data_IF_477914499949
#
_entry.id   IF_477914499949
#
_cell.length_a   1.000
_cell.length_b   1.000
_cell.length_c   1.000
_cell.angle_alpha   90.00
_cell.angle_beta   90.00
_cell.angle_gamma   90.00
#
_symmetry.space_group_name_H-M   'P 1'
#
loop_
_entity.id
_entity.type
_entity.pdbx_description
1 polymer ?
#
# COMPACT_ATOMS: atom_id res chain seq x y z
N UNK A 1 -30.56 48.90 -12.08
CA UNK A 1 -29.94 49.43 -12.85
C UNK A 1 -28.59 48.61 -13.04
N UNK A 2 -27.96 48.05 -11.74
CA UNK A 2 -26.94 47.15 -11.41
C UNK A 2 -26.32 45.69 -12.55
N UNK A 3 -27.44 44.95 -12.77
CA UNK A 3 -27.41 44.18 -13.52
C UNK A 3 -27.09 43.97 -15.07
N UNK A 4 -28.07 45.48 -15.55
CA UNK A 4 -27.24 45.81 -16.55
C UNK A 4 -26.20 46.03 -17.36
N UNK A 5 -25.57 46.89 -16.62
CA UNK A 5 -24.04 47.24 -16.36
C UNK A 5 -22.90 45.92 -16.25
N UNK A 6 -23.35 44.98 -15.56
CA UNK A 6 -22.39 43.48 -15.36
C UNK A 6 -22.39 43.03 -16.29
N UNK A 7 -23.78 42.72 -17.29
CA UNK A 7 -23.73 41.46 -18.21
C UNK A 7 -23.48 42.71 -19.61
N UNK A 8 -23.59 43.73 -19.69
CA UNK A 8 -23.07 44.37 -20.80
C UNK A 8 -21.50 44.33 -20.42
N UNK A 9 -20.96 44.71 -19.45
CA UNK A 9 -19.41 43.98 -19.31
C UNK A 9 -18.93 43.44 -19.32
N UNK A 10 -19.66 42.10 -18.82
CA UNK A 10 -19.30 40.65 -19.53
C UNK A 10 -19.42 39.98 -21.11
N UNK A 11 -20.19 40.73 -21.57
CA UNK A 11 -20.56 40.23 -22.96
C UNK A 11 -19.53 41.23 -23.86
N UNK A 12 -18.22 42.63 -23.88
CA UNK A 12 -17.44 42.94 -24.39
C UNK A 12 -16.27 42.18 -24.17
N UNK A 13 -16.22 42.18 -22.61
CA UNK A 13 -15.04 41.24 -22.44
C UNK A 13 -14.92 39.87 -23.04
N UNK A 14 -16.32 38.72 -23.40
CA UNK A 14 -16.16 37.95 -23.94
C UNK A 14 -15.60 38.61 -25.79
N UNK A 15 -16.19 38.91 -26.68
CA UNK A 15 -16.37 39.93 -27.92
C UNK A 15 -14.51 40.07 -27.77
N UNK A 16 -13.69 40.93 -26.71
CA UNK A 16 -12.54 41.14 -27.03
C UNK A 16 -11.64 40.08 -27.08
N UNK A 17 -12.00 38.70 -25.80
CA UNK A 17 -11.43 38.07 -26.07
C UNK A 17 -11.34 36.60 -27.57
N UNK A 18 -12.79 36.74 -27.50
CA UNK A 18 -12.68 35.94 -29.08
C UNK A 18 -12.18 36.90 -30.35
N UNK A 19 -12.01 38.11 -30.16
CA UNK A 19 -11.08 39.14 -31.42
C UNK A 19 -9.62 38.23 -31.08
N UNK A 20 -9.18 38.41 -29.66
CA UNK A 20 -7.99 38.18 -29.77
C UNK A 20 -7.22 36.67 -30.21
N UNK A 21 -8.55 36.11 -30.85
CA UNK A 21 -7.69 34.35 -30.76
C UNK A 21 -7.76 34.65 -32.46
N UNK A 22 -8.62 35.35 -32.91
CA UNK A 22 -8.43 35.36 -34.62
C UNK A 22 -8.03 36.33 -35.29
N UNK A 23 -7.17 37.04 -34.26
CA UNK A 23 -5.50 38.00 -34.44
C UNK A 23 -4.97 37.19 -34.42
N UNK A 24 -4.48 36.37 -35.40
CA UNK A 24 -3.20 35.49 -35.83
C UNK A 24 -2.15 36.11 -36.10
N UNK A 25 -1.24 36.05 -35.26
CA UNK A 25 0.49 36.74 -35.39
C UNK A 25 0.89 35.72 -37.28
N UNK A 26 0.20 36.70 -37.87
CA UNK A 26 1.09 36.45 -39.20
C UNK A 26 2.19 37.51 -39.47
N UNK A 27 3.27 37.41 -39.05
CA UNK A 27 4.49 38.09 -39.32
C UNK A 27 5.23 37.83 -40.45
N UNK A 28 5.07 38.77 -41.29
CA UNK A 28 5.73 38.02 -42.79
C UNK A 28 7.23 37.76 -42.94
N UNK A 29 8.24 36.60 -42.42
CA UNK A 29 9.26 36.49 -42.98
C UNK A 29 10.20 36.58 -44.03
N UNK A 30 10.68 37.90 -44.42
CA UNK A 30 11.47 38.08 -45.60
C UNK A 30 12.40 36.47 -46.43
N UNK A 31 12.36 35.99 -47.11
CA UNK A 31 13.10 35.15 -47.71
C UNK A 31 14.49 36.34 -48.40
N UNK A 32 16.18 36.20 -47.49
CA UNK A 32 16.93 35.15 -48.86
C UNK A 32 17.93 34.05 -48.57
N UNK A 33 18.87 33.33 -49.49
CA UNK A 33 18.85 31.99 -49.59
C UNK A 33 20.18 31.86 -48.96
N UNK A 34 20.29 30.28 -48.51
CA UNK A 34 21.41 29.30 -48.71
C UNK A 34 21.99 29.30 -47.15
N UNK A 35 22.21 28.17 -46.79
CA UNK A 35 22.64 26.57 -47.48
C UNK A 35 22.26 25.72 -46.34
N UNK A 36 22.31 24.18 -46.73
CA UNK A 36 21.45 23.83 -45.89
C UNK A 36 22.53 22.66 -44.23
N UNK A 37 21.28 22.64 -43.50
CA UNK A 37 21.82 21.70 -42.37
C UNK A 37 20.46 21.02 -41.79
N UNK A 38 20.50 19.85 -41.26
CA UNK A 38 20.31 18.67 -41.13
C UNK A 38 19.00 18.58 -40.73
N UNK A 39 17.98 17.54 -41.65
CA UNK A 39 16.78 16.58 -41.54
C UNK A 39 16.60 16.32 -40.02
N UNK A 40 15.88 17.20 -39.45
CA UNK A 40 14.88 16.48 -38.34
C UNK A 40 14.01 15.96 -38.35
N UNK A 41 13.87 14.59 -38.43
CA UNK A 41 13.36 13.62 -38.10
C UNK A 41 12.56 14.00 -37.23
N UNK A 42 10.93 14.60 -37.74
CA UNK A 42 10.05 13.87 -36.87
C UNK A 42 9.25 12.53 -36.80
N UNK A 43 10.16 11.98 -36.08
CA UNK A 43 9.64 10.49 -35.41
C UNK A 43 8.03 10.94 -35.20
N UNK A 44 7.32 10.63 -36.07
CA UNK A 44 5.42 10.26 -35.81
C UNK A 44 5.94 9.34 -34.90
N UNK A 45 5.86 9.41 -33.20
CA UNK A 45 5.48 8.27 -32.16
C UNK A 45 3.87 7.62 -32.63
N UNK A 46 4.16 6.29 -32.68
CA UNK A 46 3.12 5.62 -32.85
C UNK A 46 1.52 5.70 -32.07
N UNK A 47 1.21 5.59 -32.14
CA UNK A 47 -0.37 6.28 -30.81
C UNK A 47 -0.27 4.40 -30.09
N UNK A 48 0.21 3.74 -30.46
CA UNK A 48 0.34 2.37 -29.37
C UNK A 48 1.72 2.23 -28.62
N UNK A 49 2.77 2.89 -29.39
CA UNK A 49 3.64 3.31 -28.44
C UNK A 49 3.24 4.16 -27.47
N UNK A 50 2.24 5.42 -27.78
CA UNK A 50 2.36 6.23 -26.72
C UNK A 50 1.08 5.62 -25.35
N UNK A 51 0.23 4.93 -25.66
CA UNK A 51 -0.63 4.14 -24.75
C UNK A 51 0.48 3.30 -23.69
N UNK A 52 1.01 2.56 -24.66
CA UNK A 52 2.38 1.65 -23.62
C UNK A 52 3.37 2.27 -22.60
N UNK A 53 4.38 4.06 -22.94
CA UNK A 53 4.51 4.36 -22.35
C UNK A 53 4.24 5.27 -21.21
N UNK A 54 2.49 5.64 -21.81
CA UNK A 54 1.42 6.11 -20.90
C UNK A 54 1.48 4.70 -19.60
N UNK A 55 1.14 3.73 -19.62
CA UNK A 55 0.87 3.07 -19.09
C UNK A 55 2.04 2.16 -17.76
N UNK A 56 3.12 2.33 -18.53
CA UNK A 56 4.86 1.80 -17.62
C UNK A 56 4.95 3.38 -17.27
N UNK A 57 4.55 4.34 -17.25
CA UNK A 57 4.90 6.10 -16.41
C UNK A 57 3.93 5.59 -15.32
N UNK A 58 2.88 5.43 -15.33
CA UNK A 58 2.11 5.33 -14.07
C UNK A 58 2.48 3.79 -13.31
N UNK A 59 2.57 2.98 -13.97
CA UNK A 59 3.46 1.82 -13.13
C UNK A 59 4.63 1.93 -12.48
N UNK A 60 5.59 2.73 -13.41
CA UNK A 60 6.61 3.71 -12.27
C UNK A 60 6.52 4.40 -11.90
N UNK A 61 5.85 5.44 -11.91
CA UNK A 61 5.23 6.62 -10.77
C UNK A 61 4.15 5.41 -9.28
N UNK A 62 3.48 4.53 -9.64
CA UNK A 62 2.74 3.76 -8.70
C UNK A 62 4.03 2.96 -8.07
N UNK A 63 4.93 3.04 -8.51
CA UNK A 63 5.58 1.83 -7.88
C UNK A 63 7.19 2.56 -7.18
N UNK A 64 6.82 4.03 -7.49
CA UNK A 64 8.08 4.76 -7.35
C UNK A 64 8.47 4.64 -5.38
N UNK A 65 9.58 5.15 -4.68
CA UNK A 65 9.44 5.01 -3.41
C UNK A 65 8.72 6.30 -2.74
N UNK A 66 8.61 6.93 -3.35
CA UNK A 66 7.77 8.14 -2.68
C UNK A 66 6.42 7.94 -2.83
N UNK A 67 5.45 7.31 -3.84
CA UNK A 67 4.75 6.61 -3.39
C UNK A 67 4.28 5.35 -2.89
N UNK A 68 5.11 4.69 -2.50
CA UNK A 68 5.35 3.63 -1.41
C UNK A 68 5.18 3.99 -0.26
N UNK A 69 6.01 5.20 -0.14
CA UNK A 69 5.89 6.06 1.47
C UNK A 69 4.76 6.12 1.58
N UNK A 70 3.92 7.12 0.67
CA UNK A 70 2.87 7.82 0.69
C UNK A 70 1.53 6.37 1.03
N UNK A 71 1.82 4.81 0.42
CA UNK A 71 0.93 4.08 0.78
C UNK A 71 1.52 3.58 2.11
N UNK A 72 2.36 3.64 2.62
CA UNK A 72 2.67 3.12 4.02
C UNK A 72 2.49 3.97 5.28
N UNK A 73 2.10 5.33 4.26
CA UNK A 73 1.73 6.63 5.79
C UNK A 73 0.16 6.48 5.91
N UNK A 74 -0.07 5.82 4.74
CA UNK A 74 -2.14 5.74 4.41
C UNK A 74 -2.20 4.79 5.59
N UNK A 75 -1.81 3.45 5.55
CA UNK A 75 -1.41 2.14 5.71
C UNK A 75 -1.18 2.24 7.62
N UNK A 76 -0.36 2.35 7.51
CA UNK A 76 -0.04 3.27 9.23
C UNK A 76 -0.94 4.30 9.73
N UNK A 77 -1.74 5.22 9.15
CA UNK A 77 -2.75 5.96 9.27
C UNK A 77 -3.75 5.54 10.52
N UNK A 78 -4.06 5.99 11.89
CA UNK A 78 -5.20 6.00 12.88
C UNK A 78 -6.56 5.75 11.93
N UNK A 79 -6.95 6.07 11.28
CA UNK A 79 -8.02 5.79 10.18
C UNK A 79 -7.65 4.58 9.57
N UNK A 80 -7.08 3.79 9.06
CA UNK A 80 -6.91 2.87 8.43
C UNK A 80 -6.94 1.46 9.65
N UNK A 81 -6.78 1.99 10.94
CA UNK A 81 -6.50 0.91 12.19
C UNK A 81 -8.07 -0.03 11.92
N UNK A 82 -9.05 0.86 12.03
CA UNK A 82 -10.76 0.14 12.34
C UNK A 82 -10.66 -0.47 11.05
N UNK A 83 -10.07 0.12 9.52
CA UNK A 83 -10.35 -0.92 8.29
C UNK A 83 -9.48 -2.46 8.33
N UNK A 84 -8.34 -2.69 8.70
CA UNK A 84 -7.22 -3.54 9.19
C UNK A 84 -8.15 -4.58 9.94
N UNK A 85 -8.67 -4.33 11.30
CA UNK A 85 -9.50 -4.77 12.54
C UNK A 85 -10.56 -5.38 11.73
N UNK A 86 -11.57 -4.57 10.56
CA UNK A 86 -12.58 -5.23 9.90
C UNK A 86 -11.99 -6.21 9.34
N UNK A 87 -11.44 -6.08 8.26
CA UNK A 87 -10.30 -7.20 7.60
C UNK A 87 -10.18 -8.30 8.02
N UNK A 88 -9.65 -8.42 9.68
CA UNK A 88 -9.33 -9.36 10.27
C UNK A 88 -10.30 -10.55 10.65
N UNK A 89 -11.55 -9.63 10.38
CA UNK A 89 -12.74 -10.39 11.06
C UNK A 89 -12.99 -11.45 10.04
N UNK A 90 -12.36 -11.00 8.82
CA UNK A 90 -12.98 -11.81 7.52
C UNK A 90 -12.35 -13.33 7.77
N UNK A 91 -13.41 -14.26 7.61
CA UNK A 91 -13.18 -16.01 7.71
C UNK A 91 -12.01 -16.27 7.05
N UNK A 92 -12.09 -16.05 5.79
CA UNK A 92 -11.02 -16.40 4.97
C UNK A 92 -9.47 -15.71 5.20
N UNK A 93 -9.53 -14.58 5.56
CA UNK A 93 -8.33 -14.17 6.30
C UNK A 93 -7.93 -14.64 7.31
N UNK A 94 -8.83 -14.92 8.30
CA UNK A 94 -8.20 -15.71 9.60
C UNK A 94 -7.62 -17.30 9.15
N UNK A 95 -8.71 -17.46 8.59
CA UNK A 95 -8.14 -19.03 7.52
C UNK A 95 -6.79 -19.35 7.21
N UNK A 96 -6.11 -18.26 6.43
CA UNK A 96 -5.01 -17.69 5.99
C UNK A 96 -3.79 -17.51 7.06
N UNK A 97 -4.43 -16.57 8.15
CA UNK A 97 -3.22 -16.68 9.26
C UNK A 97 -3.20 -17.73 9.68
N UNK A 98 -4.19 -18.44 10.22
CA UNK A 98 -3.72 -19.90 11.02
C UNK A 98 -3.23 -20.88 10.17
N UNK A 99 -3.45 -21.26 9.08
CA UNK A 99 -2.38 -21.40 7.82
C UNK A 99 -1.04 -21.52 8.09
N UNK A 100 -0.93 -19.63 8.03
CA UNK A 100 0.41 -19.24 7.98
C UNK A 100 1.46 -19.39 9.12
N UNK A 101 0.42 -19.31 10.68
CA UNK A 101 1.05 -20.15 11.63
C UNK A 101 1.03 -21.49 11.79
N UNK A 102 0.62 -22.17 11.08
CA UNK A 102 1.38 -23.65 10.73
C UNK A 102 2.20 -23.76 10.35
N UNK A 103 3.00 -22.95 9.51
CA UNK A 103 4.18 -23.12 8.64
C UNK A 103 5.13 -23.77 9.09
N UNK A 104 5.87 -25.33 9.19
CA UNK A 104 6.82 -25.72 10.12
C UNK A 104 8.06 -24.56 10.53
N UNK A 105 8.01 -23.47 9.56
CA UNK A 105 9.58 -23.02 9.09
C UNK A 105 9.64 -21.70 10.57
N UNK A 106 8.09 -21.52 10.57
CA UNK A 106 7.77 -20.25 11.98
C UNK A 106 8.22 -21.23 13.15
N UNK A 107 8.19 -22.43 13.55
CA UNK A 107 8.35 -23.23 14.74
C UNK A 107 9.63 -22.93 15.51
N UNK A 108 10.70 -23.02 14.56
CA UNK A 108 11.59 -22.05 14.99
C UNK A 108 11.80 -20.68 15.73
N UNK A 109 11.05 -19.82 15.45
CA UNK A 109 10.87 -18.32 15.71
C UNK A 109 9.85 -18.58 17.05
N UNK A 110 8.90 -19.37 16.76
CA UNK A 110 8.10 -19.53 17.59
C UNK A 110 8.39 -19.94 19.31
N UNK A 111 9.63 -21.37 19.29
CA UNK A 111 10.24 -21.58 20.26
C UNK A 111 10.88 -20.61 21.00
N UNK A 112 11.95 -19.88 20.07
CA UNK A 112 13.03 -18.92 20.49
C UNK A 112 11.97 -17.61 21.19
N UNK A 113 10.61 -17.56 20.90
CA UNK A 113 10.36 -16.08 21.43
C UNK A 113 9.45 -16.99 22.83
N UNK A 114 9.35 -18.47 22.94
CA UNK A 114 8.85 -19.01 24.26
C UNK A 114 9.74 -19.01 25.40
N UNK A 115 10.69 -19.32 24.15
CA UNK A 115 12.28 -19.53 25.41
C UNK A 115 12.62 -18.00 26.34
N UNK A 116 12.16 -16.96 25.59
CA UNK A 116 12.49 -15.53 25.88
C UNK A 116 12.25 -15.27 27.03
N UNK A 117 12.92 -15.61 28.72
CA UNK A 117 12.53 -15.12 29.57
C UNK A 117 11.43 -14.43 30.23
N UNK A 118 11.37 -13.13 29.36
CA UNK A 118 10.30 -11.97 29.62
C UNK A 118 8.83 -12.55 29.03
N UNK A 119 8.90 -13.93 28.85
CA UNK A 119 7.94 -15.00 28.61
C UNK A 119 7.41 -15.70 29.40
N UNK A 120 8.48 -15.96 30.29
CA UNK A 120 7.90 -16.88 31.46
C UNK A 120 6.82 -16.63 32.34
N UNK A 121 6.73 -15.26 32.69
CA UNK A 121 5.18 -15.09 33.63
C UNK A 121 4.13 -15.14 32.71
N UNK A 122 3.71 -14.44 31.69
CA UNK A 122 2.56 -14.63 30.69
C UNK A 122 2.50 -16.24 31.05
N UNK A 123 3.41 -16.92 30.63
CA UNK A 123 2.84 -18.24 30.10
C UNK A 123 2.59 -18.83 31.35
N UNK A 124 3.47 -18.51 33.10
CA UNK A 124 2.90 -19.11 33.66
C UNK A 124 1.23 -18.80 34.14
N UNK A 125 0.86 -17.68 33.71
CA UNK A 125 0.15 -16.83 34.15
C UNK A 125 -1.45 -17.34 33.10
N UNK A 126 -0.96 -17.69 31.91
CA UNK A 126 -1.66 -18.64 31.08
C UNK A 126 -2.15 -20.43 31.61
N UNK A 127 -0.92 -20.53 32.31
CA UNK A 127 -0.89 -22.34 33.16
C UNK A 127 -1.79 -22.27 34.14
N UNK A 128 -1.63 -21.19 35.09
CA UNK A 128 -2.69 -21.26 36.08
C UNK A 128 -3.85 -20.44 35.97
N UNK A 129 -4.54 -20.29 34.35
CA UNK A 129 -5.67 -19.65 34.12
C UNK A 129 -6.38 -20.83 34.90
N UNK A 130 -7.78 -20.74 35.12
CA UNK A 130 -9.05 -21.86 35.81
C UNK A 130 -9.17 -22.04 34.65
N UNK A 131 -9.55 -21.55 33.40
CA UNK A 131 -9.91 -22.16 31.80
C UNK A 131 -9.24 -23.03 31.35
N UNK A 132 -8.10 -23.07 31.48
CA UNK A 132 -6.84 -23.92 31.45
C UNK A 132 -6.59 -25.29 32.20
N UNK A 133 -7.54 -24.93 33.32
CA UNK A 133 -7.44 -26.62 34.15
C UNK A 133 -7.68 -27.72 33.29
N UNK A 134 -8.69 -28.28 32.99
CA UNK A 134 -8.56 -29.30 31.97
C UNK A 134 -7.88 -29.59 30.85
N UNK A 135 -7.46 -28.59 30.17
CA UNK A 135 -6.13 -28.85 29.28
C UNK A 135 -4.85 -29.40 29.51
N UNK A 136 -4.79 -28.35 30.99
CA UNK A 136 -3.08 -29.13 31.63
C UNK A 136 -3.29 -30.04 32.48
N UNK A 137 -4.67 -30.47 32.65
CA UNK A 137 -4.82 -32.40 33.15
C UNK A 137 -4.85 -32.81 32.02
N UNK A 138 -5.55 -33.13 31.05
CA UNK A 138 -5.52 -33.59 29.62
C UNK A 138 -3.81 -33.82 29.42
N UNK A 139 -3.14 -32.51 29.41
CA UNK A 139 -1.75 -33.17 28.76
C UNK A 139 -0.96 -33.86 30.12
N UNK A 140 -1.08 -33.54 31.49
CA UNK A 140 -0.34 -34.08 32.30
C UNK A 140 -0.84 -35.95 31.98
N UNK A 141 -2.01 -36.46 31.59
CA UNK A 141 -2.30 -37.49 31.54
C UNK A 141 -1.48 -38.36 30.10
N UNK A 142 -1.63 -37.37 28.99
CA UNK A 142 -0.92 -38.01 28.12
C UNK A 142 -0.06 -38.60 28.40
N UNK A 143 0.29 -39.77 27.54
CA UNK A 143 1.45 -41.00 27.43
C UNK A 143 2.72 -40.16 26.99
N UNK A 144 2.52 -39.42 26.08
CA UNK A 144 3.94 -38.75 25.45
C UNK A 144 4.35 -38.24 26.58
N UNK A 145 4.03 -37.66 27.39
CA UNK A 145 4.70 -36.35 28.31
C UNK A 145 4.99 -36.99 29.70
N UNK A 146 4.55 -38.21 30.17
CA UNK A 146 5.01 -39.15 31.13
C UNK A 146 5.99 -39.03 31.28
N UNK A 147 7.36 -39.52 30.45
CA UNK A 147 8.84 -39.42 30.34
C UNK A 147 9.12 -37.86 30.77
N UNK A 148 8.71 -36.73 30.44
CA UNK A 148 9.09 -35.36 31.08
C UNK A 148 9.07 -35.37 32.45
N UNK A 149 7.64 -35.58 32.34
CA UNK A 149 7.07 -35.40 34.12
C UNK A 149 7.63 -36.01 34.85
N UNK A 150 8.01 -37.42 34.76
CA UNK A 150 9.13 -38.42 35.97
C UNK A 150 10.20 -38.00 35.36
N UNK A 151 11.24 -37.16 34.81
CA UNK A 151 12.42 -36.42 34.78
C UNK A 151 12.16 -35.02 35.44
N UNK A 152 11.43 -34.42 35.68
CA UNK A 152 10.93 -33.41 36.51
C UNK A 152 10.80 -33.87 37.69
N UNK A 153 10.19 -34.79 37.96
CA UNK A 153 9.95 -34.97 39.48
C UNK A 153 11.22 -35.47 40.47
N UNK A 154 12.50 -36.40 39.49
CA UNK A 154 12.98 -36.76 39.79
C UNK A 154 14.26 -35.37 40.09
N UNK A 155 14.17 -34.06 39.54
CA UNK A 155 15.00 -33.74 39.61
C UNK A 155 14.46 -32.05 40.91
N UNK A 156 13.62 -32.66 41.98
CA UNK A 156 13.22 -32.31 43.34
C UNK A 156 13.76 -33.00 44.30
#
# INVERSE_FOLDING_TARGET
>A
MKKYTFYRSVTLIMILIIGLMLAGCSQPQKKPDEPATPQQQTNMMNPGDMMKNNLEDMRNAMASADNRQAMMGIMSSPQMQPVMVDMMKNPAMQQKMVENMSNPELRPSMVTMLSNPTMRQPLTDIMADPAMKDTFMAMVKDPRLAPIAREALKQK
#
